data_IF_556315050738
#
_entry.id   IF_556315050738
#
_cell.length_a   1.000
_cell.length_b   1.000
_cell.length_c   1.000
_cell.angle_alpha   90.00
_cell.angle_beta   90.00
_cell.angle_gamma   90.00
#
_symmetry.space_group_name_H-M   'P 1'
#
loop_
_entity.id
_entity.type
_entity.pdbx_description
1 polymer ?
#
# COMPACT_ATOMS: atom_id res chain seq x y z
N UNK A 1 -18.91 -2.13 3.30
CA UNK A 1 -18.19 -1.60 2.31
C UNK A 1 -17.64 -0.32 3.13
N UNK A 2 -16.37 -0.59 3.41
CA UNK A 2 -15.50 0.50 4.44
C UNK A 2 -15.05 1.12 3.68
N UNK A 3 -14.80 2.80 4.44
CA UNK A 3 -14.73 4.12 4.45
C UNK A 3 -12.21 3.61 4.30
N UNK A 4 -11.82 4.25 3.45
CA UNK A 4 -10.53 4.26 3.31
C UNK A 4 -10.10 5.30 3.12
N UNK A 5 -9.85 6.34 3.81
CA UNK A 5 -9.17 7.58 4.09
C UNK A 5 -7.71 7.18 3.75
N UNK A 6 -7.22 8.07 2.29
CA UNK A 6 -5.27 8.11 2.33
C UNK A 6 -5.18 9.79 2.79
N UNK A 7 -4.06 9.79 3.44
CA UNK A 7 -3.29 10.95 4.13
C UNK A 7 -2.48 11.78 2.75
N UNK A 8 -2.88 13.25 2.90
CA UNK A 8 -2.25 13.81 1.65
C UNK A 8 -0.03 13.04 1.71
N UNK A 9 0.07 12.56 3.14
CA UNK A 9 1.52 12.36 2.78
C UNK A 9 1.48 10.66 2.11
N UNK A 10 0.86 10.20 2.19
CA UNK A 10 0.85 9.05 1.91
C UNK A 10 0.53 9.24 0.11
N UNK A 11 -0.49 10.20 -0.28
CA UNK A 11 -0.60 10.18 -1.65
C UNK A 11 0.61 11.15 -2.49
N UNK A 12 1.47 11.78 -1.56
CA UNK A 12 3.20 11.92 -1.98
C UNK A 12 3.50 11.37 -2.30
N UNK A 13 3.92 10.32 -1.49
CA UNK A 13 4.82 8.92 -1.42
C UNK A 13 4.50 7.78 -2.53
N UNK A 14 3.21 8.19 -2.44
CA UNK A 14 3.02 7.28 -3.54
C UNK A 14 3.18 7.25 -4.86
N UNK A 15 3.15 8.72 -5.27
CA UNK A 15 3.22 9.56 -6.74
C UNK A 15 4.64 8.97 -6.87
N UNK A 16 5.40 8.71 -5.90
CA UNK A 16 7.09 8.63 -6.16
C UNK A 16 7.51 7.36 -6.38
N UNK A 17 6.64 6.31 -6.24
CA UNK A 17 6.81 4.74 -6.63
C UNK A 17 6.56 4.70 -8.04
N UNK A 18 7.19 3.37 -8.69
CA UNK A 18 6.99 3.44 -9.94
C UNK A 18 5.58 2.55 -10.34
N UNK A 19 5.09 3.01 -11.49
CA UNK A 19 3.40 2.14 -11.95
C UNK A 19 3.37 1.02 -11.22
N UNK A 20 4.09 -0.35 -11.52
CA UNK A 20 4.00 -1.54 -10.82
C UNK A 20 3.04 -1.30 -9.38
N UNK A 21 4.22 -0.76 -8.77
CA UNK A 21 4.39 -0.45 -7.16
C UNK A 21 2.76 0.37 -7.16
N UNK A 22 2.37 1.13 -7.81
CA UNK A 22 1.22 2.07 -7.59
C UNK A 22 -0.03 1.15 -7.69
N UNK A 23 0.05 0.00 -9.14
CA UNK A 23 -1.07 -0.60 -9.08
C UNK A 23 -1.32 -1.52 -7.94
N UNK A 24 -0.30 -2.06 -7.65
CA UNK A 24 -0.40 -3.15 -6.84
C UNK A 24 -1.51 -2.31 -5.51
N UNK A 25 -0.96 -1.02 -5.01
CA UNK A 25 -1.35 -0.45 -3.77
C UNK A 25 -2.60 -0.01 -3.84
N UNK A 26 -2.87 0.27 -5.14
CA UNK A 26 -4.49 0.84 -5.69
C UNK A 26 -4.99 -0.47 -5.34
N UNK A 27 -4.97 -1.70 -5.40
CA UNK A 27 -5.22 -2.94 -5.57
C UNK A 27 -5.53 -3.41 -4.35
N UNK A 28 -4.82 -3.10 -3.50
CA UNK A 28 -4.87 -3.56 -1.90
C UNK A 28 -5.81 -2.46 -1.33
N UNK A 29 -5.76 -1.23 -1.72
CA UNK A 29 -7.07 -0.15 -1.19
C UNK A 29 -8.34 -0.37 -1.56
N UNK A 30 -8.53 -1.05 -2.79
CA UNK A 30 -9.53 -1.56 -2.95
C UNK A 30 -10.35 -2.39 -2.35
N UNK A 31 -9.42 -3.64 -2.39
CA UNK A 31 -9.59 -5.01 -1.57
C UNK A 31 -9.88 -4.55 -0.10
N UNK A 32 -9.30 -3.91 0.53
CA UNK A 32 -9.60 -2.82 1.90
C UNK A 32 -11.08 -2.13 1.66
N UNK A 33 -11.57 -1.48 1.20
CA UNK A 33 -12.81 -1.21 0.75
C UNK A 33 -13.74 -1.48 0.94
N UNK A 34 -13.75 -2.92 -0.01
CA UNK A 34 -15.11 -4.19 0.06
C UNK A 34 -15.07 -4.88 0.42
N UNK A 35 -13.84 -5.38 1.59
CA UNK A 35 -13.46 -6.66 2.37
C UNK A 35 -13.35 -6.24 3.70
N UNK A 36 -12.78 -5.02 4.10
CA UNK A 36 -12.61 -3.90 4.97
C UNK A 36 -10.89 -5.17 5.54
N UNK A 37 -10.81 -4.43 6.70
CA UNK A 37 -9.29 -5.32 7.36
C UNK A 37 -9.16 -6.37 7.89
N UNK A 38 -8.97 -7.82 6.78
CA UNK A 38 -9.03 -8.94 7.14
C UNK A 38 -8.20 -8.96 8.31
N UNK A 39 -8.60 -9.66 9.38
CA UNK A 39 -8.36 -9.85 10.40
C UNK A 39 -7.38 -10.94 10.30
N UNK A 40 -6.63 -11.45 9.67
CA UNK A 40 -5.36 -12.65 9.69
C UNK A 40 -4.37 -12.51 8.47
N UNK A 41 -4.10 -11.50 7.56
CA UNK A 41 -3.01 -11.10 7.22
C UNK A 41 -2.47 -10.15 7.57
N UNK A 42 -1.38 -10.32 8.55
CA UNK A 42 -0.20 -9.23 8.54
C UNK A 42 0.14 -9.02 6.99
N UNK A 43 -0.27 -8.35 6.53
CA UNK A 43 0.53 -7.87 5.09
C UNK A 43 1.07 -6.92 5.82
N UNK A 44 2.56 -7.36 6.13
CA UNK A 44 3.59 -6.62 6.57
C UNK A 44 4.40 -6.51 4.53
N UNK A 45 3.99 -5.25 4.59
CA UNK A 45 4.26 -4.32 3.66
C UNK A 45 6.38 -4.49 3.61
N UNK A 46 6.63 -5.63 3.72
CA UNK A 46 8.32 -5.60 3.82
C UNK A 46 9.03 -4.98 2.44
N UNK A 47 9.28 -3.85 3.20
CA UNK A 47 9.72 -2.54 2.44
C UNK A 47 11.27 -3.71 3.01
N UNK A 48 11.58 -4.30 1.80
CA UNK A 48 12.96 -4.24 1.64
C UNK A 48 13.69 -3.52 0.89
N UNK A 49 14.17 -2.17 1.82
CA UNK A 49 15.00 -1.28 0.89
C UNK A 49 16.06 -2.21 0.33
N UNK A 50 16.62 -1.71 -0.90
CA UNK A 50 17.73 -2.27 -1.70
C UNK A 50 19.05 -1.86 -0.53
N UNK A 51 19.60 -3.11 -0.11
CA UNK A 51 20.61 -2.95 0.57
C UNK A 51 21.98 -2.17 -0.10
N UNK A 52 22.09 -1.03 0.31
CA UNK A 52 23.38 -0.98 -0.38
C UNK A 52 24.36 -1.54 0.24
N UNK A 53 25.23 -1.60 -0.57
CA UNK A 53 26.88 -2.40 -0.07
C UNK A 53 27.13 -1.51 0.80
N UNK A 54 28.09 -2.58 1.54
CA UNK A 54 29.14 -2.38 2.39
C UNK A 54 30.06 -3.53 2.72
#
# INVERSE_FOLDING_TARGET
>A
MWAVEITGLFAEWLKEQDRAMQLDVIAALNLLKQEGPTSGARTLIRYTAPRSQI
#
